data_IF_000616565425
#
_entry.id   IF_000616565425
#
_cell.length_a   1.000
_cell.length_b   1.000
_cell.length_c   1.000
_cell.angle_alpha   90.00
_cell.angle_beta   90.00
_cell.angle_gamma   90.00
#
_symmetry.space_group_name_H-M   'P 1'
#
loop_
_entity.id
_entity.type
_entity.pdbx_description
1 polymer ?
#
# COMPACT_ATOMS: atom_id res chain seq x y z
N UNK A 1 2.80 5.78 -15.67
CA UNK A 1 3.17 5.34 -15.01
C UNK A 1 2.01 6.18 -13.23
N UNK A 2 1.96 5.04 -12.80
CA UNK A 2 1.49 4.80 -11.38
C UNK A 2 2.24 6.66 -10.32
N UNK A 3 1.46 7.51 -10.19
CA UNK A 3 2.00 9.01 -10.53
C UNK A 3 2.09 9.07 -8.46
N UNK A 4 1.24 8.05 -7.69
CA UNK A 4 1.31 7.80 -6.23
C UNK A 4 2.65 7.33 -5.80
N UNK A 5 2.60 7.89 -4.21
CA UNK A 5 4.39 7.13 -4.35
C UNK A 5 3.79 6.27 -2.82
N UNK A 6 3.69 5.05 -3.19
CA UNK A 6 2.43 4.14 -3.00
C UNK A 6 3.75 3.89 -1.24
N UNK A 7 4.95 3.82 -1.31
CA UNK A 7 5.51 3.79 -0.29
C UNK A 7 5.29 4.42 1.00
N UNK A 8 5.33 5.64 0.86
CA UNK A 8 5.08 6.89 1.41
C UNK A 8 3.57 6.95 2.17
N UNK A 9 2.66 6.34 0.81
CA UNK A 9 0.92 5.89 1.99
C UNK A 9 0.96 5.11 2.74
N UNK A 10 1.74 3.89 2.17
CA UNK A 10 1.52 2.75 3.20
C UNK A 10 2.14 3.18 4.72
N UNK A 11 3.37 3.70 4.53
CA UNK A 11 4.15 4.21 5.64
C UNK A 11 3.09 5.23 6.61
N UNK A 12 2.42 5.57 6.01
CA UNK A 12 1.50 7.00 6.83
C UNK A 12 0.40 6.45 7.34
N UNK A 13 -0.69 5.82 6.31
CA UNK A 13 -1.25 5.21 7.11
C UNK A 13 -0.93 4.34 8.23
N UNK A 14 -0.01 3.32 8.41
CA UNK A 14 0.17 2.75 9.32
C UNK A 14 0.69 3.57 10.04
N UNK A 15 1.28 4.77 10.29
CA UNK A 15 1.23 5.93 11.72
C UNK A 15 0.00 6.19 12.06
N UNK A 16 -0.45 6.49 11.51
CA UNK A 16 -2.06 7.40 11.59
C UNK A 16 -2.75 6.06 12.63
N UNK A 17 -2.47 4.66 12.01
CA UNK A 17 -3.40 3.46 12.77
C UNK A 17 -2.69 3.34 13.76
N UNK A 18 -1.91 3.81 14.12
CA UNK A 18 -0.78 3.85 15.39
C UNK A 18 -0.01 1.55 15.11
N UNK A 19 0.33 1.43 14.09
CA UNK A 19 0.46 0.05 13.86
C UNK A 19 2.12 0.28 13.06
N UNK A 20 2.74 -1.30 13.10
CA UNK A 20 3.92 -1.31 12.35
C UNK A 20 3.91 -1.98 11.14
N UNK A 21 4.76 -1.76 10.53
CA UNK A 21 4.41 -2.81 9.43
C UNK A 21 4.51 -4.72 9.63
N UNK A 22 5.10 -4.49 10.58
CA UNK A 22 5.50 -6.20 11.01
C UNK A 22 3.47 -6.54 11.13
N UNK A 23 3.14 -5.97 12.40
CA UNK A 23 1.58 -6.02 12.39
C UNK A 23 1.01 -5.87 11.26
N UNK A 24 1.05 -5.09 10.60
CA UNK A 24 0.29 -5.15 9.15
C UNK A 24 0.30 -6.31 8.50
N UNK A 25 1.91 -6.53 8.09
CA UNK A 25 2.25 -8.08 7.56
C UNK A 25 1.06 -9.17 8.41
N UNK A 26 1.73 -9.47 9.75
CA UNK A 26 0.42 -10.25 10.76
C UNK A 26 -0.55 -10.38 10.37
N UNK A 27 -1.48 -9.25 10.36
CA UNK A 27 -2.78 -9.16 10.21
C UNK A 27 -3.39 -9.64 8.76
N UNK A 28 -2.47 -9.38 7.84
CA UNK A 28 -2.62 -10.08 6.32
C UNK A 28 -2.58 -11.36 6.62
N UNK A 29 -2.20 -12.03 7.36
CA UNK A 29 -1.26 -13.55 7.24
C UNK A 29 0.01 -13.93 6.55
N UNK A 30 0.60 -12.64 6.53
CA UNK A 30 2.07 -12.65 5.76
C UNK A 30 3.18 -12.44 6.87
N UNK A 31 4.23 -11.90 6.39
CA UNK A 31 5.65 -10.85 7.05
C UNK A 31 5.54 -9.21 6.70
N UNK A 32 5.85 -8.98 7.68
CA UNK A 32 6.30 -7.52 7.58
C UNK A 32 7.15 -7.50 6.20
N UNK A 33 8.36 -8.42 6.21
CA UNK A 33 9.36 -8.30 5.11
C UNK A 33 8.61 -8.58 3.77
N UNK A 34 7.39 -9.07 3.33
CA UNK A 34 6.80 -9.27 2.37
C UNK A 34 6.09 -8.04 2.25
N UNK A 35 5.80 -7.28 3.09
CA UNK A 35 5.05 -5.98 3.05
C UNK A 35 6.16 -5.08 2.67
N UNK A 36 7.25 -4.94 3.01
CA UNK A 36 8.07 -4.05 2.45
C UNK A 36 8.18 -4.57 0.98
N UNK A 37 8.63 -5.56 0.45
CA UNK A 37 8.76 -6.15 -0.90
C UNK A 37 7.61 -5.99 -1.50
N UNK A 38 6.52 -5.55 -1.22
CA UNK A 38 4.84 -4.72 -1.47
C UNK A 38 5.06 -3.54 -2.48
N UNK A 39 5.48 -2.76 -1.19
CA UNK A 39 5.56 -1.37 -0.75
C UNK A 39 6.59 -0.57 -2.14
N UNK A 40 7.80 -1.40 -2.08
CA UNK A 40 8.72 -0.85 -2.77
C UNK A 40 8.84 -1.06 -4.43
N UNK A 41 7.88 -2.34 -4.45
CA UNK A 41 7.89 -2.53 -5.74
C UNK A 41 7.52 -1.54 -6.74
N UNK A 42 7.34 -0.42 -6.95
CA UNK A 42 7.25 0.73 -7.55
C UNK A 42 6.01 0.29 -8.47
N UNK A 43 6.26 -0.15 -9.55
CA UNK A 43 5.44 -0.26 -10.93
C UNK A 43 4.17 -0.80 -10.69
N UNK A 44 4.44 -2.26 -10.08
CA UNK A 44 3.63 -3.21 -9.76
C UNK A 44 2.71 -3.19 -8.29
N UNK A 45 1.97 -2.34 -7.88
CA UNK A 45 1.15 -2.16 -6.45
C UNK A 45 -0.16 -2.30 -6.53
N UNK A 46 -0.93 -2.30 -7.48
CA UNK A 46 -2.24 -2.65 -6.92
C UNK A 46 -2.54 -4.01 -6.99
N UNK A 47 -2.09 -4.82 -6.05
CA UNK A 47 -2.75 -6.44 -6.22
C UNK A 47 -3.02 -6.74 -4.96
N UNK A 48 -3.80 -7.65 -4.65
CA UNK A 48 -4.31 -8.42 -3.65
C UNK A 48 -3.93 -7.72 -2.26
N UNK A 49 -3.15 -8.47 -2.24
CA UNK A 49 -2.29 -8.19 -0.94
C UNK A 49 -2.30 -6.66 -0.62
N UNK A 50 -2.24 -6.01 -1.30
CA UNK A 50 -2.35 -4.48 -0.81
C UNK A 50 -3.85 -3.46 -0.89
N UNK A 51 -5.32 -4.47 -1.11
CA UNK A 51 -6.09 -4.38 -1.05
C UNK A 51 -6.36 -4.92 0.61
N UNK A 52 -6.24 -6.26 0.74
CA UNK A 52 -5.81 -6.69 2.23
C UNK A 52 -5.44 -5.98 3.35
N UNK A 53 -4.07 -5.14 2.77
CA UNK A 53 -3.64 -4.16 3.53
C UNK A 53 -4.41 -3.28 3.99
N UNK A 54 -4.74 -2.43 3.12
CA UNK A 54 -5.94 -1.37 3.45
C UNK A 54 -7.32 -1.41 4.08
N UNK A 55 -7.90 -2.65 3.74
CA UNK A 55 -8.66 -3.75 4.59
C UNK A 55 -8.40 -3.75 6.32
N UNK A 56 -7.26 -4.12 6.51
CA UNK A 56 -7.03 -4.77 7.44
C UNK A 56 -6.76 -2.91 8.65
N UNK A 57 -6.05 -2.20 7.78
CA UNK A 57 -6.28 -0.63 8.16
C UNK A 57 -7.64 0.22 8.51
N UNK A 58 -8.92 -0.40 8.06
CA UNK A 58 -9.46 0.36 7.78
C UNK A 58 -10.34 0.98 6.95
N UNK A 59 -9.88 0.81 5.38
CA UNK A 59 -9.46 2.20 4.18
C UNK A 59 -10.21 1.42 3.26
N UNK A 60 -11.44 2.22 2.44
CA UNK A 60 -11.78 1.95 1.72
C UNK A 60 -10.64 1.92 0.22
N UNK A 61 -10.88 1.66 -0.92
CA UNK A 61 -9.75 2.04 -1.67
C UNK A 61 -10.49 2.99 -2.88
N UNK A 62 -10.50 3.79 -3.33
CA UNK A 62 -11.19 4.64 -4.12
C UNK A 62 -9.59 5.00 -5.80
N UNK A 63 -9.76 4.40 -6.94
CA UNK A 63 -8.97 4.98 -7.61
C UNK A 63 -9.46 6.46 -8.72
N UNK A 64 -8.27 6.85 -9.09
CA UNK A 64 -8.31 7.87 -9.96
C UNK A 64 -7.45 8.03 -11.28
N UNK A 65 -7.58 8.00 -12.20
CA UNK A 65 -7.15 8.31 -13.36
C UNK A 65 -6.70 10.19 -13.87
N UNK A 66 -5.89 10.14 -14.26
CA UNK A 66 -5.14 11.48 -14.65
C UNK A 66 -5.12 11.07 -16.49
N UNK A 67 -5.32 11.76 -17.05
CA UNK A 67 -4.54 11.57 -18.55
C UNK A 67 -3.21 12.03 -18.55
N UNK A 68 -2.43 11.13 -19.08
CA UNK A 68 -0.63 11.39 -19.78
C UNK A 68 -0.30 12.52 -20.12
N UNK A 69 0.24 13.36 -19.26
CA UNK A 69 0.63 14.28 -19.97
C UNK A 69 1.40 14.46 -21.39
N UNK A 70 1.56 14.47 -22.74
CA UNK A 70 1.82 14.96 -24.21
C UNK A 70 3.42 15.00 -23.80
N UNK A 71 4.38 14.13 -24.12
CA UNK A 71 5.65 14.43 -23.97
C UNK A 71 6.31 15.71 -24.98
#
# INVERSE_FOLDING_TARGET
>A
MLKNNIEVDVKIKCIEAGKTQAQLGEMIGSTGQYVNRIIKKGDGVINKTFVEMLDALGYDIQLTYVKKEEA
#
